data_IF_666971996097
#
_entry.id   IF_666971996097
#
_cell.length_a   1.000
_cell.length_b   1.000
_cell.length_c   1.000
_cell.angle_alpha   90.00
_cell.angle_beta   90.00
_cell.angle_gamma   90.00
#
_symmetry.space_group_name_H-M   'P 1'
#
loop_
_entity.id
_entity.type
_entity.pdbx_description
1 polymer ?
#
# COMPACT_ATOMS: atom_id res chain seq x y z
N UNK A 1 -57.84 -9.41 68.29
CA UNK A 1 -57.91 -8.95 67.16
C UNK A 1 -56.72 -9.06 66.05
N UNK A 2 -56.71 -10.32 65.71
CA UNK A 2 -55.34 -10.51 64.81
C UNK A 2 -56.09 -10.52 63.27
N UNK A 3 -55.12 -9.64 62.44
CA UNK A 3 -54.93 -9.40 60.82
C UNK A 3 -53.55 -9.78 60.48
N UNK A 4 -53.27 -11.27 59.63
CA UNK A 4 -52.32 -11.28 58.21
C UNK A 4 -53.58 -12.10 57.48
N UNK A 5 -52.73 -12.16 56.24
CA UNK A 5 -51.56 -11.39 55.22
C UNK A 5 -52.69 -11.03 53.81
N UNK A 6 -51.92 -10.20 53.01
CA UNK A 6 -52.04 -10.19 51.75
C UNK A 6 -50.71 -9.54 50.81
N UNK A 7 -49.35 -10.28 50.29
CA UNK A 7 -49.53 -10.75 49.20
C UNK A 7 -49.38 -9.71 48.25
N UNK A 8 -48.03 -10.01 48.13
CA UNK A 8 -47.53 -10.16 46.45
C UNK A 8 -48.13 -8.99 44.74
N UNK A 9 -47.04 -8.32 44.85
CA UNK A 9 -46.79 -7.56 43.40
C UNK A 9 -45.35 -7.61 43.26
N UNK A 10 -44.59 -8.11 42.45
CA UNK A 10 -43.78 -7.34 41.71
C UNK A 10 -44.02 -6.73 40.65
N UNK A 11 -43.58 -5.23 40.59
CA UNK A 11 -43.97 -4.18 39.85
C UNK A 11 -43.08 -4.86 38.50
N UNK A 12 -43.70 -5.21 37.54
CA UNK A 12 -42.91 -5.11 35.98
C UNK A 12 -42.55 -4.18 35.18
N UNK A 13 -40.76 -4.80 35.29
CA UNK A 13 -40.20 -3.87 34.05
C UNK A 13 -40.01 -2.76 34.45
N UNK A 14 -38.50 -3.07 35.07
CA UNK A 14 -37.36 -1.99 34.48
C UNK A 14 -36.88 -2.38 33.05
N UNK A 15 -36.94 -1.33 32.17
CA UNK A 15 -36.31 -1.42 30.79
C UNK A 15 -34.79 -1.89 30.88
N UNK A 16 -34.77 -2.82 30.23
CA UNK A 16 -33.40 -3.99 29.60
C UNK A 16 -33.04 -2.26 29.12
N UNK A 17 -31.48 -1.70 29.54
CA UNK A 17 -31.08 -0.54 28.47
C UNK A 17 -30.90 -1.05 27.45
N UNK A 18 -31.23 -0.71 26.29
CA UNK A 18 -31.23 -1.22 24.64
C UNK A 18 -29.51 -1.52 24.78
N UNK A 19 -28.87 -3.11 24.49
CA UNK A 19 -27.79 -3.27 24.39
C UNK A 19 -26.93 -2.18 23.79
N UNK A 20 -26.27 -1.67 24.08
CA UNK A 20 -24.95 -0.57 23.59
C UNK A 20 -24.15 -1.53 23.00
N UNK A 21 -24.58 -1.56 21.56
CA UNK A 21 -23.99 -1.74 20.34
C UNK A 21 -22.24 -1.23 20.33
N UNK A 22 -21.79 -2.15 20.77
CA UNK A 22 -20.51 -1.16 21.29
C UNK A 22 -19.82 0.08 20.18
N UNK A 23 -19.91 1.20 20.60
CA UNK A 23 -19.61 2.13 19.71
C UNK A 23 -18.68 2.12 19.40
N UNK A 24 -18.00 2.11 18.16
CA UNK A 24 -16.58 1.29 17.25
C UNK A 24 -15.59 2.11 17.54
N UNK A 25 -15.72 2.58 18.91
CA UNK A 25 -14.54 3.43 19.79
C UNK A 25 -13.88 3.12 20.46
N UNK A 26 -12.55 2.99 19.97
CA UNK A 26 -11.01 2.37 20.87
C UNK A 26 -11.38 0.81 20.91
N UNK A 27 -11.59 -0.11 19.88
CA UNK A 27 -11.40 -1.90 20.30
C UNK A 27 -9.78 -1.83 19.98
N UNK A 28 -9.17 -2.31 21.13
CA UNK A 28 -7.76 -2.38 20.71
C UNK A 28 -7.38 -3.59 19.96
N UNK A 29 -6.61 -3.46 18.90
CA UNK A 29 -6.65 -4.29 17.83
C UNK A 29 -5.69 -5.35 18.32
N UNK A 30 -4.96 -5.39 19.03
CA UNK A 30 -4.08 -6.75 19.85
C UNK A 30 -4.76 -7.43 20.67
N UNK A 31 -6.23 -7.00 20.71
CA UNK A 31 -7.22 -7.72 22.18
C UNK A 31 -7.27 -8.98 21.49
N UNK A 32 -7.70 -9.50 22.02
CA UNK A 32 -8.46 -11.42 21.51
C UNK A 32 -9.58 -11.11 21.08
N UNK A 33 -10.65 -10.23 21.50
CA UNK A 33 -12.09 -9.78 21.13
C UNK A 33 -11.98 -9.27 19.60
N UNK A 34 -11.09 -8.72 19.61
CA UNK A 34 -10.49 -7.81 18.25
C UNK A 34 -10.54 -9.14 17.31
N UNK A 35 -9.48 -9.91 17.61
CA UNK A 35 -9.07 -11.01 16.44
C UNK A 35 -10.44 -12.04 16.55
N UNK A 36 -11.26 -12.23 17.37
CA UNK A 36 -12.05 -13.56 17.08
C UNK A 36 -13.03 -12.98 16.61
N UNK A 37 -13.41 -11.51 16.44
CA UNK A 37 -14.37 -10.78 15.55
C UNK A 37 -13.83 -10.72 14.52
N UNK A 38 -12.59 -10.61 13.94
CA UNK A 38 -11.43 -10.60 12.44
C UNK A 38 -11.97 -11.92 11.94
N UNK A 39 -11.98 -13.24 12.88
CA UNK A 39 -12.07 -14.45 12.81
C UNK A 39 -13.40 -14.91 11.95
N UNK A 40 -14.75 -13.74 13.07
CA UNK A 40 -15.80 -13.87 12.52
C UNK A 40 -16.29 -13.56 11.67
N UNK A 41 -16.02 -12.02 10.82
CA UNK A 41 -16.05 -11.27 9.42
C UNK A 41 -15.33 -12.27 8.91
N UNK A 42 -14.02 -12.51 8.17
CA UNK A 42 -13.28 -13.73 7.69
C UNK A 42 -14.10 -14.40 7.19
N UNK A 43 -14.56 -15.15 8.09
CA UNK A 43 -15.52 -16.64 7.95
C UNK A 43 -14.25 -18.01 7.85
N UNK A 44 -13.64 -17.81 8.37
CA UNK A 44 -11.85 -18.45 8.33
C UNK A 44 -10.90 -18.17 9.92
N UNK A 45 -9.77 -19.01 9.87
CA UNK A 45 -9.42 -18.96 11.06
C UNK A 45 -8.14 -17.92 10.35
N UNK A 46 -8.05 -16.46 10.75
CA UNK A 46 -6.86 -15.84 10.48
C UNK A 46 -5.52 -15.72 11.71
N UNK A 47 -4.97 -16.25 11.41
CA UNK A 47 -3.59 -16.22 11.94
C UNK A 47 -3.27 -14.49 12.51
N UNK A 48 -2.72 -14.80 14.26
CA UNK A 48 -2.65 -13.22 14.60
C UNK A 48 -1.01 -12.46 13.73
N UNK A 49 -0.47 -13.09 13.01
CA UNK A 49 0.25 -12.32 12.26
C UNK A 49 -0.43 -11.67 11.53
N UNK A 50 -1.11 -12.19 10.31
CA UNK A 50 -2.03 -11.64 9.55
C UNK A 50 -2.87 -10.45 10.04
N UNK A 51 -3.36 -10.86 11.31
CA UNK A 51 -4.00 -9.42 11.65
C UNK A 51 -3.09 -8.34 11.75
N UNK A 52 -2.06 -8.67 12.51
CA UNK A 52 -1.13 -7.80 12.90
C UNK A 52 -0.24 -6.85 11.28
N UNK A 53 -0.15 -7.60 10.36
CA UNK A 53 0.02 -7.02 9.04
C UNK A 53 -0.97 -6.22 8.50
N UNK A 54 -2.15 -6.46 8.77
CA UNK A 54 -3.46 -6.03 8.13
C UNK A 54 -4.06 -4.72 8.81
N UNK A 55 -3.66 -5.04 10.22
CA UNK A 55 -3.87 -3.66 11.07
C UNK A 55 -2.50 -2.73 10.58
N UNK A 56 -1.59 -3.30 10.69
CA UNK A 56 -0.77 -2.06 10.50
C UNK A 56 -0.63 -1.35 9.28
N UNK A 57 -1.16 -2.32 7.67
CA UNK A 57 -0.87 -1.54 6.81
C UNK A 57 -2.26 -0.12 6.33
N UNK A 58 -3.28 -1.13 7.17
CA UNK A 58 -4.67 0.01 7.27
C UNK A 58 -4.08 1.88 8.18
N UNK A 59 -3.70 1.14 9.55
CA UNK A 59 -2.90 2.66 10.14
C UNK A 59 -2.20 3.37 9.17
N UNK A 60 -0.62 2.89 8.77
CA UNK A 60 -0.17 3.33 7.66
C UNK A 60 -0.72 4.24 6.98
N UNK A 61 -1.95 3.85 6.22
CA UNK A 61 -2.71 4.04 5.16
C UNK A 61 -3.94 5.14 5.65
N UNK A 62 -3.26 6.00 6.63
CA UNK A 62 -4.85 7.19 7.55
C UNK A 62 -5.90 6.31 7.42
N UNK A 63 -5.83 4.93 7.77
CA UNK A 63 -7.37 3.99 8.30
C UNK A 63 -7.84 3.98 9.31
N UNK A 64 -8.98 3.92 9.78
CA UNK A 64 -9.10 2.76 10.79
C UNK A 64 -9.00 1.03 10.64
N UNK A 65 -8.68 0.71 11.43
CA UNK A 65 -8.28 -1.13 11.36
C UNK A 65 -9.94 -1.64 12.26
N UNK A 66 -10.70 -1.57 11.02
CA UNK A 66 -12.35 -2.44 11.81
C UNK A 66 -11.56 -3.77 11.19
N UNK A 67 -12.64 -4.77 12.49
CA UNK A 67 -12.58 -6.14 11.93
C UNK A 67 -12.96 -6.33 10.99
N UNK A 68 -13.95 -5.83 9.33
CA UNK A 68 -14.19 -6.30 8.65
C UNK A 68 -13.30 -5.63 7.34
N UNK A 69 -12.58 -4.78 7.98
CA UNK A 69 -11.41 -4.14 6.79
C UNK A 69 -10.54 -5.00 7.07
N UNK A 70 -10.21 -5.30 8.25
CA UNK A 70 -9.06 -6.15 8.87
C UNK A 70 -9.15 -7.76 7.83
N UNK A 71 -10.33 -8.26 7.70
CA UNK A 71 -10.88 -9.40 7.54
C UNK A 71 -10.63 -9.84 5.89
N UNK A 72 -11.12 -7.81 5.24
CA UNK A 72 -10.85 -8.19 3.68
C UNK A 72 -9.44 -8.04 3.34
N UNK A 73 -8.22 -7.61 3.79
CA UNK A 73 -7.04 -7.36 3.33
C UNK A 73 -6.44 -8.28 3.85
N UNK A 74 -6.88 -9.56 5.15
CA UNK A 74 -6.18 -10.47 5.24
C UNK A 74 -6.71 -11.58 3.63
N UNK A 75 -7.84 -11.27 3.26
CA UNK A 75 -8.41 -11.87 2.79
C UNK A 75 -7.47 -12.13 1.21
N UNK A 76 -7.37 -10.57 0.68
CA UNK A 76 -6.61 -10.39 -0.67
C UNK A 76 -5.45 -10.98 -0.34
N UNK A 77 -4.52 -11.11 0.54
CA UNK A 77 -3.21 -11.98 0.44
C UNK A 77 -2.96 -12.98 1.09
N UNK A 78 -4.22 -13.71 1.12
CA UNK A 78 -4.09 -15.16 1.10
C UNK A 78 -3.48 -16.02 0.25
N UNK A 79 -2.87 -17.29 0.11
CA UNK A 79 -2.67 -17.98 -0.78
C UNK A 79 -1.40 -18.89 -0.03
N UNK A 80 -1.31 -20.00 -1.24
CA UNK A 80 -0.05 -20.52 -0.75
C UNK A 80 1.52 -19.94 -1.12
N UNK A 81 2.52 -19.97 -0.52
CA UNK A 81 3.82 -18.98 -0.28
C UNK A 81 4.74 -19.85 -0.58
N UNK A 82 5.54 -19.48 -1.32
CA UNK A 82 6.91 -20.05 -2.04
C UNK A 82 8.16 -19.91 -0.84
N UNK A 83 8.91 -21.20 -1.25
CA UNK A 83 10.69 -21.32 0.33
C UNK A 83 10.98 -19.90 0.34
N UNK A 84 11.06 -19.09 -1.27
CA UNK A 84 11.46 -17.43 -1.06
C UNK A 84 10.62 -16.55 -0.52
N UNK A 85 9.39 -16.66 -0.40
CA UNK A 85 8.65 -15.69 0.57
C UNK A 85 8.41 -16.08 2.16
N UNK A 86 8.57 -17.38 2.11
CA UNK A 86 9.03 -17.81 3.57
C UNK A 86 10.53 -17.57 4.54
N UNK A 87 11.38 -17.23 3.45
CA UNK A 87 12.44 -16.72 4.64
C UNK A 87 12.48 -15.17 5.05
N UNK A 88 11.45 -14.61 4.47
CA UNK A 88 11.32 -13.36 4.42
C UNK A 88 9.79 -12.54 5.07
N UNK A 89 9.01 -13.94 6.03
CA UNK A 89 7.66 -14.19 5.83
C UNK A 89 6.99 -12.56 6.47
N UNK A 90 7.51 -11.67 7.02
CA UNK A 90 6.53 -11.34 7.85
C UNK A 90 6.60 -9.73 7.02
N UNK A 91 7.62 -9.53 6.29
CA UNK A 91 8.06 -8.45 5.42
C UNK A 91 7.05 -8.89 4.20
N UNK A 92 6.73 -10.09 3.51
CA UNK A 92 5.54 -10.44 2.51
C UNK A 92 4.37 -10.28 3.00
N UNK A 93 4.18 -10.43 3.92
CA UNK A 93 2.64 -10.21 4.77
C UNK A 93 2.71 -8.83 4.87
N UNK A 94 3.30 -7.99 5.61
CA UNK A 94 2.94 -6.73 5.29
C UNK A 94 3.14 -6.09 3.94
N UNK A 95 4.16 -6.39 3.04
CA UNK A 95 3.87 -6.22 1.48
C UNK A 95 2.41 -6.78 1.06
N UNK A 96 1.70 -7.63 1.29
CA UNK A 96 0.79 -8.23 0.28
C UNK A 96 -0.74 -7.45 1.15
N UNK A 97 -0.32 -6.88 2.77
CA UNK A 97 -1.11 -5.84 3.18
C UNK A 97 -1.44 -4.84 2.59
N UNK A 98 -0.22 -3.83 2.41
CA UNK A 98 -0.04 -2.72 1.87
C UNK A 98 -0.60 -2.58 0.28
N UNK A 99 -0.48 -3.77 -0.17
CA UNK A 99 -1.32 -4.00 -1.58
C UNK A 99 -2.80 -3.84 -1.65
N UNK A 100 -2.97 -4.99 -1.02
CA UNK A 100 -4.11 -5.03 -0.66
C UNK A 100 -5.11 -3.54 -0.16
N UNK A 101 -4.63 -2.60 0.89
CA UNK A 101 -4.90 -1.20 1.14
C UNK A 101 -4.66 -0.61 0.04
N UNK A 102 -4.52 -0.13 -1.11
CA UNK A 102 -4.19 0.23 -1.89
C UNK A 102 -4.47 -0.19 -3.41
N UNK A 103 -5.31 -0.99 -3.15
CA UNK A 103 -6.02 -1.98 -4.36
C UNK A 103 -5.53 -2.39 -5.67
N UNK A 104 -4.78 -2.56 -4.94
CA UNK A 104 -3.59 -3.56 -6.21
C UNK A 104 -3.90 -5.12 -5.91
N UNK A 105 -3.03 -6.16 -6.77
CA UNK A 105 -2.93 -7.49 -6.82
C UNK A 105 -2.28 -7.87 -5.62
N UNK A 106 -2.19 -8.58 -4.60
CA UNK A 106 -1.98 -9.09 -3.25
C UNK A 106 -1.38 -10.10 -3.09
N UNK A 107 -2.02 -11.09 -3.92
CA UNK A 107 -2.38 -12.64 -3.49
C UNK A 107 -0.52 -13.16 -3.27
N UNK A 108 -0.20 -14.05 -3.21
CA UNK A 108 1.67 -14.49 -3.27
C UNK A 108 2.27 -14.42 -4.26
N UNK A 109 1.52 -14.97 -5.26
CA UNK A 109 2.13 -14.49 -7.03
C UNK A 109 2.53 -13.08 -7.44
N UNK A 110 1.39 -12.33 -7.12
CA UNK A 110 1.46 -11.22 -7.59
C UNK A 110 2.74 -10.41 -6.83
N UNK A 111 2.30 -10.63 -5.47
CA UNK A 111 4.01 -10.07 -4.91
C UNK A 111 4.85 -10.63 -5.73
N UNK A 112 5.02 -12.09 -5.55
CA UNK A 112 6.49 -11.70 -6.40
C UNK A 112 6.63 -11.96 -7.42
N UNK A 113 5.78 -11.34 -8.74
CA UNK A 113 5.39 -10.59 -9.96
C UNK A 113 6.10 -8.86 -9.59
N UNK A 114 5.31 -8.70 -8.18
CA UNK A 114 5.58 -6.99 -8.27
C UNK A 114 7.24 -6.87 -7.80
N UNK A 115 8.02 -7.76 -6.58
CA UNK A 115 9.11 -7.96 -6.00
C UNK A 115 10.07 -8.25 -7.23
N UNK A 116 9.92 -8.94 -8.11
CA UNK A 116 10.71 -9.26 -9.26
C UNK A 116 11.20 -8.19 -10.60
N UNK A 117 9.90 -7.23 -10.74
CA UNK A 117 9.46 -6.20 -11.72
C UNK A 117 10.43 -5.03 -11.00
N UNK A 118 10.06 -4.98 -9.67
CA UNK A 118 10.78 -3.86 -8.47
C UNK A 118 12.64 -3.95 -9.12
N UNK A 119 13.06 -5.03 -8.75
CA UNK A 119 14.14 -5.58 -8.94
C UNK A 119 14.73 -5.20 -10.45
N UNK A 120 13.89 -5.79 -11.12
CA UNK A 120 14.37 -5.49 -12.62
C UNK A 120 14.64 -4.22 -13.09
N UNK A 121 13.91 -2.97 -12.15
CA UNK A 121 13.52 -1.51 -12.41
C UNK A 121 14.77 -0.99 -11.39
N UNK A 122 15.30 -1.26 -10.47
CA UNK A 122 16.36 -1.46 -9.21
C UNK A 122 17.62 -1.35 -10.13
N UNK A 123 18.11 -2.62 -11.32
CA UNK A 123 18.87 -2.87 -11.86
C UNK A 123 19.94 -4.18 -10.33
N UNK A 124 19.81 -3.63 -9.53
CA UNK A 124 20.69 -4.16 -8.42
C UNK A 124 19.64 -3.92 -6.78
N UNK A 125 19.89 -5.30 -6.31
CA UNK A 125 19.60 -5.18 -4.76
C UNK A 125 18.73 -6.83 -4.33
N UNK A 126 19.02 -7.24 -3.75
CA UNK A 126 17.81 -8.19 -2.87
C UNK A 126 16.65 -7.89 -2.35
N UNK A 127 15.97 -9.02 -2.30
CA UNK A 127 14.45 -9.13 -2.06
C UNK A 127 14.04 -8.34 -0.80
N UNK A 128 14.80 -8.50 0.76
CA UNK A 128 14.47 -7.87 1.70
C UNK A 128 14.89 -6.28 1.44
N UNK A 129 15.73 -5.99 0.86
CA UNK A 129 16.07 -4.78 0.49
C UNK A 129 14.66 -4.02 -0.35
N UNK A 130 14.23 -4.54 -1.50
CA UNK A 130 13.23 -4.16 -2.36
C UNK A 130 12.20 -4.66 -1.90
N UNK A 131 11.68 -5.27 -0.75
CA UNK A 131 10.39 -5.43 0.66
C UNK A 131 10.63 -3.97 1.07
N UNK A 132 12.01 -4.23 2.05
CA UNK A 132 11.83 -2.72 3.32
C UNK A 132 11.82 -1.55 2.60
N UNK A 133 12.24 -0.93 1.18
CA UNK A 133 11.79 -0.12 0.27
C UNK A 133 10.29 -0.05 0.36
N UNK A 134 10.00 -0.63 -0.41
CA UNK A 134 8.66 -0.86 -0.84
C UNK A 134 7.24 -0.65 0.15
N UNK A 135 7.65 -1.12 1.44
CA UNK A 135 6.66 -0.76 2.86
C UNK A 135 7.17 0.66 3.45
N UNK A 136 8.62 0.64 3.07
CA UNK A 136 9.00 2.52 3.62
C UNK A 136 8.12 3.66 2.59
N UNK A 137 7.93 3.24 1.15
CA UNK A 137 7.30 3.80 0.08
C UNK A 137 5.72 3.95 0.30
N UNK A 138 5.35 3.17 1.17
CA UNK A 138 3.98 2.64 1.27
C UNK A 138 3.70 3.61 3.14
N UNK A 139 4.80 4.07 3.39
CA UNK A 139 4.57 4.67 4.60
C UNK A 139 4.47 5.97 4.70
N UNK A 140 5.23 6.33 3.43
CA UNK A 140 5.15 7.76 3.10
C UNK A 140 4.12 8.12 1.95
N UNK A 141 3.47 7.37 1.91
CA UNK A 141 1.79 7.42 1.07
C UNK A 141 2.32 7.64 -0.66
N UNK A 142 3.81 6.88 -1.14
CA UNK A 142 4.55 7.15 -2.15
C UNK A 142 3.85 6.17 -3.05
N UNK A 143 4.22 5.93 -4.77
CA UNK A 143 3.92 5.56 -5.47
C UNK A 143 4.35 3.80 -5.18
N UNK A 144 3.39 3.43 -4.95
CA UNK A 144 3.40 1.41 -4.58
C UNK A 144 3.21 0.88 -6.11
N UNK A 145 3.74 1.02 -7.04
CA UNK A 145 4.37 0.35 -8.02
C UNK A 145 5.46 0.00 -8.39
N UNK A 146 5.60 -1.35 -9.25
CA UNK A 146 7.08 -1.64 -9.25
C UNK A 146 8.30 -1.03 -9.52
N UNK A 147 8.03 -0.33 -10.48
CA UNK A 147 8.40 0.85 -11.67
C UNK A 147 9.14 1.97 -10.56
N UNK A 148 8.59 2.13 -9.90
CA UNK A 148 8.57 3.33 -8.85
C UNK A 148 9.26 3.12 -7.89
N UNK A 149 9.26 2.03 -7.01
CA UNK A 149 10.19 1.33 -5.91
C UNK A 149 11.01 0.81 -6.41
N UNK A 150 11.25 0.40 -7.48
CA UNK A 150 12.88 -0.01 -8.08
C UNK A 150 13.84 1.08 -8.69
N UNK A 151 12.96 2.45 -9.28
CA UNK A 151 13.57 3.57 -9.31
C UNK A 151 13.69 3.96 -8.32
N UNK A 152 12.99 4.24 -6.99
CA UNK A 152 13.50 5.00 -6.18
C UNK A 152 14.92 3.98 -5.32
N UNK A 153 13.99 2.68 -5.14
CA UNK A 153 16.01 1.94 -4.63
C UNK A 153 16.75 2.05 -5.55
N UNK A 154 17.04 2.08 -6.80
CA UNK A 154 18.44 2.50 -7.51
C UNK A 154 18.88 4.15 -7.37
N UNK A 155 17.69 5.40 -6.70
CA UNK A 155 18.59 6.60 -6.13
C UNK A 155 19.13 6.42 -4.87
N UNK A 156 18.82 5.47 -3.91
CA UNK A 156 18.90 5.08 -3.24
C UNK A 156 19.85 4.30 -2.98
N UNK A 157 20.25 3.25 -3.51
CA UNK A 157 21.97 2.36 -3.70
C UNK A 157 22.68 3.61 -4.30
N UNK A 158 22.25 4.67 -5.29
CA UNK A 158 23.28 5.65 -5.80
C UNK A 158 23.84 6.63 -4.95
N UNK A 159 22.85 7.53 -3.95
CA UNK A 159 23.02 8.25 -2.95
C UNK A 159 23.47 7.97 -1.62
N UNK A 160 23.12 6.83 -1.25
CA UNK A 160 23.41 6.19 0.37
C UNK A 160 24.56 5.11 0.70
N UNK A 161 25.27 4.70 -0.74
CA UNK A 161 26.25 3.57 -0.74
C UNK A 161 26.01 2.51 0.09
N UNK A 162 26.47 1.72 0.88
CA UNK A 162 26.41 0.37 1.47
C UNK A 162 25.04 0.81 2.96
N UNK A 163 25.19 2.01 3.14
CA UNK A 163 24.53 1.89 4.42
C UNK A 163 22.51 1.81 4.18
N UNK A 164 22.16 0.74 4.35
CA UNK A 164 20.75 0.75 3.91
C UNK A 164 19.89 -0.07 5.22
N UNK A 165 20.22 0.46 6.20
CA UNK A 165 19.16 0.07 7.68
C UNK A 165 18.34 0.78 7.88
N UNK A 166 17.02 0.69 8.62
CA UNK A 166 16.22 0.61 8.39
C UNK A 166 16.01 2.00 8.76
N UNK A 167 16.65 2.59 9.86
CA UNK A 167 16.65 3.80 9.93
C UNK A 167 16.92 4.81 8.85
N UNK A 168 18.29 4.30 7.93
CA UNK A 168 18.51 5.08 6.74
C UNK A 168 17.38 5.36 6.02
N UNK A 169 16.69 4.36 5.42
CA UNK A 169 15.73 4.28 4.84
C UNK A 169 14.15 4.92 5.39
N UNK A 170 14.34 4.72 6.60
CA UNK A 170 13.17 5.85 6.89
C UNK A 170 13.57 7.25 6.42
N UNK A 171 14.61 7.95 7.05
CA UNK A 171 15.10 9.41 6.69
C UNK A 171 15.38 9.78 5.13
N UNK A 172 15.77 8.28 4.21
CA UNK A 172 15.98 9.00 2.62
C UNK A 172 14.98 8.21 1.92
N UNK A 173 14.06 7.68 1.75
CA UNK A 173 12.83 7.01 0.84
C UNK A 173 12.03 8.45 0.67
N UNK A 174 11.67 9.04 1.87
CA UNK A 174 11.06 10.60 1.16
C UNK A 174 11.63 11.46 0.42
N UNK A 175 12.87 11.80 0.44
CA UNK A 175 13.90 12.46 -0.93
C UNK A 175 14.15 11.87 -1.91
N UNK A 176 13.70 10.26 -1.46
CA UNK A 176 13.98 9.54 -3.13
C UNK A 176 12.71 9.65 -4.32
N UNK A 177 11.44 9.61 -3.21
CA UNK A 177 10.42 9.31 -3.51
C UNK A 177 10.07 11.32 -4.39
N UNK A 178 10.78 11.97 -3.36
CA UNK A 178 10.75 13.47 -4.43
C UNK A 178 11.75 13.27 -4.97
N UNK A 179 12.72 13.27 -5.43
CA UNK A 179 13.75 12.77 -6.54
C UNK A 179 13.18 12.20 -7.56
N UNK A 180 12.64 10.97 -7.51
CA UNK A 180 11.32 10.53 -8.46
C UNK A 180 10.48 11.36 -9.44
N UNK A 181 9.68 12.35 -8.51
CA UNK A 181 8.67 12.82 -8.84
C UNK A 181 9.19 14.41 -9.28
N UNK A 182 10.30 14.46 -9.11
CA UNK A 182 10.69 16.03 -9.91
C UNK A 182 11.31 15.44 -11.23
N UNK A 183 12.06 14.37 -11.24
CA UNK A 183 12.57 13.94 -12.42
C UNK A 183 11.57 13.06 -13.29
N UNK A 184 10.31 12.73 -13.22
CA UNK A 184 8.99 13.09 -13.64
C UNK A 184 8.46 14.06 -14.44
N UNK A 185 8.60 15.21 -13.49
CA UNK A 185 7.77 16.48 -13.93
C UNK A 185 8.85 17.27 -15.02
N UNK A 186 10.29 16.90 -14.71
CA UNK A 186 11.47 17.77 -15.95
C UNK A 186 11.04 16.47 -16.95
N UNK A 187 10.65 15.62 -17.28
CA UNK A 187 10.90 14.57 -18.43
C UNK A 187 9.43 14.95 -19.29
N UNK A 188 8.01 15.76 -17.99
CA UNK A 188 7.01 15.92 -19.03
C UNK A 188 7.31 17.57 -19.88
N UNK A 189 8.19 18.14 -19.04
CA UNK A 189 8.37 19.56 -19.60
C UNK A 189 8.85 19.21 -21.17
N UNK A 190 10.44 18.64 -20.98
CA UNK A 190 11.37 18.69 -22.14
C UNK A 190 10.11 17.74 -23.61
N UNK A 191 9.35 16.91 -22.88
CA UNK A 191 8.37 15.89 -24.03
C UNK A 191 7.53 17.17 -24.50
N UNK A 192 7.40 18.89 -23.95
CA UNK A 192 6.48 19.44 -24.20
C UNK A 192 7.43 21.01 -25.36
N UNK A 193 8.32 19.79 -25.84
CA UNK A 193 8.93 21.42 -26.87
C UNK A 193 8.02 21.55 -28.31
N UNK A 194 7.40 22.90 -28.28
CA UNK A 194 7.19 22.89 -28.73
C UNK A 194 7.44 22.09 -31.02
N UNK A 195 6.52 21.89 -31.58
CA UNK A 195 6.82 21.61 -33.09
C UNK A 195 7.46 22.74 -33.69
N UNK A 196 9.27 22.90 -33.52
CA UNK A 196 9.77 24.27 -34.23
C UNK A 196 9.04 24.15 -35.67
N UNK A 197 8.18 25.15 -35.77
CA UNK A 197 7.71 25.44 -36.59
C UNK A 197 8.88 25.66 -37.94
N UNK A 198 8.74 24.67 -39.04
CA UNK A 198 9.73 24.42 -40.19
C UNK A 198 9.30 25.55 -40.68
N UNK A 199 10.35 26.68 -41.10
CA UNK A 199 10.65 27.80 -41.73
C UNK A 199 10.89 27.07 -43.03
N UNK A 200 9.69 26.93 -43.95
CA UNK A 200 10.04 26.16 -45.41
C UNK A 200 9.84 27.52 -46.24
N UNK A 201 10.81 28.29 -46.04
CA UNK A 201 11.32 28.69 -47.18
C UNK A 201 12.56 28.98 -48.04
N UNK A 202 12.18 28.18 -49.30
CA UNK A 202 13.13 28.13 -50.57
C UNK A 202 12.09 29.31 -51.30
N UNK A 203 12.84 30.78 -51.07
CA UNK A 203 12.62 31.23 -52.27
C UNK A 203 14.18 31.88 -52.93
N UNK A 204 14.10 30.72 -53.92
CA UNK A 204 14.81 31.69 -55.34
C UNK A 204 14.35 31.01 -56.70
N UNK A 205 13.31 31.66 -57.14
CA UNK A 205 12.74 31.94 -58.84
C UNK A 205 13.89 32.18 -59.43
N UNK A 206 13.94 31.09 -60.14
CA UNK A 206 14.39 30.94 -62.09
C UNK A 206 13.88 30.65 -62.79
N UNK A 207 13.31 31.67 -63.62
CA UNK A 207 12.89 31.10 -65.31
C UNK A 207 13.22 32.81 -65.05
N UNK A 208 14.23 32.70 -67.07
CA UNK A 208 13.36 32.26 -67.75
C UNK A 208 14.62 31.82 -68.90
N UNK A 209 14.26 30.99 -70.11
CA UNK A 209 13.95 31.71 -71.49
C UNK A 209 14.25 30.53 -72.72
N UNK A 210 12.99 30.81 -73.32
CA UNK A 210 13.05 29.95 -74.42
C UNK A 210 14.09 30.16 -75.71
N UNK A 211 14.70 29.27 -76.35
CA UNK A 211 15.23 29.33 -77.79
C UNK A 211 15.49 28.27 -78.57
N UNK A 212 14.96 27.65 -79.83
CA UNK A 212 14.71 27.15 -80.63
C UNK A 212 16.33 26.36 -81.13
N UNK A 213 16.23 24.80 -81.74
CA UNK A 213 16.51 24.43 -82.73
C UNK A 213 15.35 23.17 -82.99
#
# INVERSE_FOLDING_TARGET
MSQEPEQDRPEAGQPVPPNESPTAENVDPSSRAFLDAVRRAAGWRVSPREVAAAVEAIETSGGTPTPERVARVAAASRGERSQRQRRHADLWRLLGAQLAVHGKPSDPEAQRAFVGRARAAAGEGSDALILRVALEVAANQGPLDPRSVGEITRWLLANTGDDLSDETLTARVPEAIAALERARAEARRGGRRPARRSNRAPGRRSTPRRRRR
#
